data_IF_286332292767
#
_entry.id   IF_286332292767
#
_cell.length_a   1.000
_cell.length_b   1.000
_cell.length_c   1.000
_cell.angle_alpha   90.00
_cell.angle_beta   90.00
_cell.angle_gamma   90.00
#
_symmetry.space_group_name_H-M   'P 1'
#
loop_
_entity.id
_entity.type
_entity.pdbx_description
1 polymer ?
#
# COMPACT_ATOMS: atom_id res chain seq x y z
N UNK A 1 37.95 -75.23 4.46
CA UNK A 1 36.95 -75.68 4.76
C UNK A 1 35.63 -75.18 4.91
N UNK A 2 34.59 -75.18 4.49
CA UNK A 2 32.97 -74.50 4.90
C UNK A 2 32.77 -73.03 4.90
N UNK A 3 32.00 -72.74 4.39
CA UNK A 3 31.20 -72.91 3.27
C UNK A 3 30.21 -71.31 2.52
N UNK A 4 29.98 -71.12 1.50
CA UNK A 4 28.85 -70.10 0.82
C UNK A 4 28.00 -70.02 1.23
N UNK A 5 27.14 -68.62 1.11
CA UNK A 5 26.03 -68.59 0.86
C UNK A 5 26.09 -67.14 0.82
N UNK A 6 26.30 -67.13 -0.51
CA UNK A 6 25.76 -65.63 -1.50
C UNK A 6 24.18 -65.52 -1.92
N UNK A 7 23.35 -64.80 -0.82
CA UNK A 7 22.08 -64.66 -1.14
C UNK A 7 22.53 -63.39 -1.86
N UNK A 8 21.93 -63.66 -3.40
CA UNK A 8 22.33 -62.79 -4.32
C UNK A 8 20.42 -62.56 -4.22
N UNK A 9 19.86 -61.42 -3.65
CA UNK A 9 18.72 -60.71 -3.82
C UNK A 9 19.00 -59.36 -5.08
N UNK A 10 18.55 -60.28 -6.08
CA UNK A 10 18.07 -58.86 -7.06
C UNK A 10 16.97 -58.08 -6.74
N UNK A 11 18.15 -56.67 -6.97
CA UNK A 11 17.27 -55.45 -7.21
C UNK A 11 16.10 -56.03 -7.90
N UNK A 12 14.91 -55.60 -8.11
CA UNK A 12 14.07 -55.59 -8.85
C UNK A 12 14.38 -54.14 -9.25
N UNK A 13 14.56 -53.80 -10.46
CA UNK A 13 14.84 -52.08 -10.91
C UNK A 13 13.02 -52.27 -10.55
N UNK A 14 12.73 -51.04 -9.59
CA UNK A 14 11.46 -50.48 -9.50
C UNK A 14 11.51 -49.43 -10.60
N UNK A 15 11.10 -50.14 -12.36
CA UNK A 15 10.75 -48.71 -13.07
C UNK A 15 10.20 -47.56 -13.01
N UNK A 16 10.78 -46.55 -12.48
CA UNK A 16 10.25 -45.21 -12.02
C UNK A 16 9.39 -44.93 -13.60
N UNK A 17 7.91 -45.25 -13.13
CA UNK A 17 6.64 -44.59 -14.18
C UNK A 17 7.01 -43.35 -14.48
N UNK A 18 7.33 -42.79 -15.42
CA UNK A 18 7.77 -41.63 -16.12
C UNK A 18 6.49 -40.64 -15.73
N UNK A 19 5.64 -41.45 -15.90
CA UNK A 19 4.02 -41.14 -15.51
C UNK A 19 3.86 -40.56 -14.58
N UNK A 20 4.59 -41.28 -13.28
CA UNK A 20 4.22 -40.98 -11.75
C UNK A 20 4.97 -39.84 -11.71
N UNK A 21 6.08 -39.80 -12.12
CA UNK A 21 7.31 -38.53 -11.80
C UNK A 21 7.01 -37.03 -12.46
N UNK A 22 6.14 -37.35 -13.44
CA UNK A 22 5.74 -35.96 -14.22
C UNK A 22 4.41 -35.63 -13.18
N UNK A 23 3.58 -36.70 -13.07
CA UNK A 23 2.79 -35.92 -11.96
C UNK A 23 3.01 -35.13 -10.68
N UNK A 24 3.95 -35.73 -10.50
CA UNK A 24 4.87 -35.49 -8.88
C UNK A 24 5.04 -33.90 -9.22
N UNK A 25 5.81 -33.54 -10.55
CA UNK A 25 6.27 -32.24 -10.92
C UNK A 25 4.97 -31.54 -11.13
N UNK A 26 4.09 -31.95 -11.94
CA UNK A 26 3.06 -30.82 -12.12
C UNK A 26 2.06 -30.53 -10.44
N UNK A 27 2.29 -31.72 -9.62
CA UNK A 27 1.48 -31.09 -7.96
C UNK A 27 2.37 -30.39 -7.36
N UNK A 28 3.56 -30.35 -7.91
CA UNK A 28 4.71 -29.31 -7.24
C UNK A 28 4.62 -28.41 -7.68
N UNK A 29 4.27 -28.05 -9.01
CA UNK A 29 4.02 -26.57 -9.78
C UNK A 29 3.14 -26.06 -9.13
N UNK A 30 1.48 -26.94 -9.09
CA UNK A 30 0.73 -26.57 -8.64
C UNK A 30 0.93 -25.53 -7.12
N UNK A 31 1.39 -26.30 -6.27
CA UNK A 31 1.75 -25.61 -4.97
C UNK A 31 2.53 -24.71 -4.74
N UNK A 32 3.68 -24.55 -5.84
CA UNK A 32 4.36 -23.08 -6.12
C UNK A 32 3.68 -22.14 -6.19
N UNK A 33 2.62 -22.22 -7.42
CA UNK A 33 1.76 -20.99 -8.31
C UNK A 33 0.79 -20.84 -6.86
N UNK A 34 0.04 -22.01 -6.19
CA UNK A 34 -0.37 -21.11 -4.83
C UNK A 34 0.27 -20.55 -4.01
N UNK A 35 1.41 -20.83 -3.68
CA UNK A 35 2.42 -20.05 -2.51
C UNK A 35 2.55 -18.93 -3.40
N UNK A 36 2.90 -19.05 -4.42
CA UNK A 36 3.01 -17.33 -5.05
C UNK A 36 2.00 -16.59 -5.32
N UNK A 37 0.34 -17.59 -5.38
CA UNK A 37 -0.38 -16.69 -5.01
C UNK A 37 -0.94 -15.90 -4.12
N UNK A 38 -0.72 -16.58 -2.87
CA UNK A 38 -0.85 -16.33 -1.49
C UNK A 38 0.13 -15.06 -0.98
N UNK A 39 1.50 -15.25 -1.55
CA UNK A 39 2.15 -13.81 -1.48
C UNK A 39 1.79 -12.84 -2.45
N UNK A 40 1.43 -12.98 -3.33
CA UNK A 40 1.03 -11.89 -4.48
C UNK A 40 -0.25 -11.19 -3.61
N UNK A 41 -1.20 -11.84 -2.95
CA UNK A 41 -1.95 -11.63 -1.95
C UNK A 41 -1.70 -10.25 -1.04
N UNK A 42 -0.51 -11.08 -0.45
CA UNK A 42 -0.14 -10.17 0.97
C UNK A 42 0.42 -9.09 0.67
N UNK A 43 1.20 -9.25 -0.70
CA UNK A 43 1.98 -7.96 -1.33
C UNK A 43 0.21 -6.97 -1.85
N UNK A 44 -0.14 -7.25 -2.25
CA UNK A 44 -1.61 -6.12 -3.14
C UNK A 44 -2.13 -5.66 -1.56
N UNK A 45 -2.48 -6.56 -0.79
CA UNK A 45 -2.64 -6.18 0.83
C UNK A 45 -1.78 -4.56 1.36
N UNK A 46 -0.38 -4.69 1.78
CA UNK A 46 0.20 -3.81 1.61
C UNK A 46 0.65 -2.99 0.46
N UNK A 47 0.36 -3.05 -0.41
CA UNK A 47 0.01 -2.00 -1.55
C UNK A 47 -1.40 -1.26 -1.36
N UNK A 48 -2.32 -1.50 -1.48
CA UNK A 48 -3.59 -1.19 -1.04
C UNK A 48 -3.88 0.18 0.98
N UNK A 49 -2.74 -0.99 1.48
CA UNK A 49 -2.63 0.25 2.89
C UNK A 49 -1.16 1.18 2.41
N UNK A 50 -0.39 1.18 1.71
CA UNK A 50 0.38 2.02 1.12
C UNK A 50 -0.26 3.01 0.65
N UNK A 51 -1.18 3.00 -0.88
CA UNK A 51 -2.25 4.17 -1.34
C UNK A 51 -2.88 4.33 -0.63
N UNK A 52 -3.69 3.77 0.55
CA UNK A 52 -4.24 4.43 1.23
C UNK A 52 -3.65 5.62 2.51
N UNK A 53 -2.31 5.29 2.73
CA UNK A 53 -1.65 5.76 3.42
C UNK A 53 -1.02 7.47 2.74
N UNK A 54 -1.10 6.73 1.19
CA UNK A 54 -0.70 8.26 0.42
C UNK A 54 -1.66 9.12 0.10
N UNK A 55 -2.67 8.73 0.10
CA UNK A 55 -4.01 9.57 0.34
C UNK A 55 -3.90 10.24 1.24
N UNK A 56 -3.71 9.95 2.60
CA UNK A 56 -3.58 11.00 3.94
C UNK A 56 -2.59 11.32 3.91
N UNK A 57 -1.30 10.92 3.41
CA UNK A 57 -0.05 12.18 3.15
C UNK A 57 -0.30 12.96 2.38
N UNK A 58 -0.82 13.43 1.09
CA UNK A 58 -1.46 14.19 0.08
C UNK A 58 -2.60 14.80 0.63
N UNK A 59 -3.08 14.73 1.37
CA UNK A 59 -4.55 15.63 2.18
C UNK A 59 -3.99 16.42 3.36
N UNK A 60 -2.53 15.85 3.86
CA UNK A 60 -2.77 16.67 5.08
C UNK A 60 -1.33 17.77 4.37
N UNK A 61 -0.80 17.22 3.32
CA UNK A 61 0.33 17.76 2.69
C UNK A 61 -0.48 19.13 1.75
N UNK A 62 -1.70 19.06 1.27
CA UNK A 62 -2.33 20.06 0.83
C UNK A 62 -2.35 21.07 1.83
N UNK A 63 -3.05 20.64 3.30
CA UNK A 63 -3.61 21.28 4.47
C UNK A 63 -2.37 21.93 4.62
N UNK A 64 -1.24 21.63 4.63
CA UNK A 64 -0.15 22.52 5.41
C UNK A 64 0.31 23.44 4.14
N UNK A 65 -0.25 23.11 2.64
CA UNK A 65 0.63 24.33 1.79
C UNK A 65 -0.57 25.67 2.38
N UNK A 66 -2.22 25.15 2.30
CA UNK A 66 -2.67 26.02 2.74
C UNK A 66 -2.79 27.07 4.00
N UNK A 67 -2.09 26.76 4.92
CA UNK A 67 -1.68 27.03 6.43
C UNK A 67 -0.25 28.15 6.11
N UNK A 68 0.30 27.62 5.45
CA UNK A 68 2.32 28.21 4.99
C UNK A 68 1.61 29.27 4.05
N UNK A 69 0.14 28.87 3.00
CA UNK A 69 -0.07 30.07 2.35
C UNK A 69 -0.63 31.74 3.26
N UNK A 70 -1.40 31.05 4.08
CA UNK A 70 -2.04 32.23 4.91
C UNK A 70 -1.42 32.61 5.66
N UNK A 71 -0.07 32.05 6.75
CA UNK A 71 0.93 32.69 6.97
C UNK A 71 1.91 33.48 6.20
N UNK A 72 1.69 33.51 4.82
CA UNK A 72 2.69 34.33 3.92
C UNK A 72 1.77 35.21 3.62
N UNK A 73 0.16 34.91 3.45
CA UNK A 73 -0.51 36.46 3.46
C UNK A 73 -0.80 37.58 4.03
N UNK A 74 -0.57 36.91 5.45
CA UNK A 74 -0.54 37.21 7.25
C UNK A 74 1.09 37.91 7.52
N UNK A 75 2.02 37.62 6.79
CA UNK A 75 3.21 38.25 6.93
C UNK A 75 3.07 39.56 6.09
N UNK A 76 3.00 39.15 4.89
CA UNK A 76 2.89 40.13 3.83
C UNK A 76 2.04 41.05 3.90
N UNK A 77 1.06 40.81 4.40
CA UNK A 77 0.22 41.97 5.54
C UNK A 77 0.86 43.06 6.69
N UNK A 78 1.07 42.28 7.39
CA UNK A 78 2.44 42.70 8.44
C UNK A 78 3.39 43.58 8.01
N UNK A 79 3.66 43.39 6.99
CA UNK A 79 4.92 43.95 6.65
C UNK A 79 4.06 45.32 5.76
N UNK A 80 3.66 45.33 5.18
CA UNK A 80 2.53 46.44 4.88
C UNK A 80 2.12 47.40 5.60
N UNK A 81 1.62 47.18 6.98
CA UNK A 81 1.05 47.62 7.75
C UNK A 81 2.54 48.21 8.60
N UNK A 82 3.57 47.85 8.78
CA UNK A 82 5.12 48.23 9.29
C UNK A 82 5.05 49.81 8.14
N UNK A 83 5.00 49.11 6.75
CA UNK A 83 5.68 50.19 5.97
C UNK A 83 4.45 51.63 6.34
N UNK A 84 3.25 51.26 6.22
CA UNK A 84 2.62 52.45 6.84
C UNK A 84 2.64 52.65 8.05
N UNK A 85 2.28 52.62 8.67
CA UNK A 85 3.27 53.07 10.64
C UNK A 85 3.99 53.92 10.44
N UNK A 86 5.60 53.42 9.60
CA UNK A 86 6.62 54.19 9.35
C UNK A 86 6.19 55.72 8.16
N UNK A 87 5.69 55.62 7.62
CA UNK A 87 5.29 56.80 6.63
C UNK A 87 4.13 57.97 7.14
N UNK A 88 3.20 57.33 8.05
CA UNK A 88 2.48 57.70 9.10
C UNK A 88 3.20 58.32 10.27
N UNK A 89 4.32 57.74 10.95
CA UNK A 89 4.68 58.53 11.88
C UNK A 89 5.89 59.70 10.99
N UNK A 90 6.43 59.57 9.70
CA UNK A 90 7.25 60.43 9.07
C UNK A 90 6.28 61.74 8.88
N UNK A 91 5.03 61.25 8.22
CA UNK A 91 4.44 62.28 7.86
C UNK A 91 4.19 63.73 9.37
N UNK A 92 3.70 62.69 10.44
CA UNK A 92 3.30 63.57 11.62
C UNK A 92 4.81 64.32 12.32
N UNK A 93 5.98 63.80 11.64
CA UNK A 93 7.24 64.46 12.27
C UNK A 93 7.35 65.50 11.70
N UNK A 94 7.00 64.97 9.90
CA UNK A 94 7.06 66.42 9.16
C UNK A 94 6.33 67.59 9.29
N UNK A 95 5.18 67.27 9.71
CA UNK A 95 3.83 68.58 10.00
C UNK A 95 4.30 69.00 10.91
N UNK A 96 4.83 68.29 12.75
CA UNK A 96 5.23 69.18 13.59
C UNK A 96 6.17 69.86 13.02
N UNK A 97 7.63 69.41 12.33
CA UNK A 97 8.96 70.43 12.07
C UNK A 97 8.06 71.47 11.09
N UNK A 98 7.35 71.61 10.79
CA UNK A 98 6.53 72.64 10.13
C UNK A 98 5.97 73.39 10.77
N UNK A 99 5.05 73.10 11.86
CA UNK A 99 4.23 74.07 12.56
C UNK A 99 5.29 75.02 13.26
N UNK A 100 6.45 74.04 13.88
CA UNK A 100 7.64 74.59 15.12
C UNK A 100 8.42 75.50 14.04
N UNK A 101 8.30 75.29 12.96
CA UNK A 101 9.15 76.11 11.82
C UNK A 101 8.45 77.51 11.29
N UNK A 102 7.09 77.31 11.29
CA UNK A 102 6.08 78.40 11.13
C UNK A 102 6.04 78.98 12.19
N UNK A 103 5.29 78.55 13.08
CA UNK A 103 5.38 78.73 14.41
C UNK A 103 6.12 79.45 15.87
N UNK A 104 7.71 78.80 14.97
CA UNK A 104 8.60 78.84 16.08
C UNK A 104 9.02 80.16 16.76
N UNK A 105 9.55 80.26 17.35
CA UNK A 105 10.38 81.31 18.12
C UNK A 105 10.51 82.56 17.92
N UNK A 106 10.89 82.72 16.65
CA UNK A 106 10.94 83.79 15.57
C UNK A 106 9.35 84.88 15.71
N UNK A 107 8.42 83.99 15.94
CA UNK A 107 7.20 84.88 16.01
C UNK A 107 6.89 84.86 17.98
N UNK A 108 7.54 84.09 19.14
CA UNK A 108 7.49 84.09 20.15
C UNK A 108 8.86 85.20 20.76
N UNK A 109 9.90 85.55 19.98
CA UNK A 109 10.62 86.16 20.19
C UNK A 109 10.30 88.06 20.25
N UNK A 110 9.46 87.95 19.59
CA UNK A 110 8.58 89.58 19.69
C UNK A 110 7.24 89.55 20.62
N UNK A 111 6.91 88.42 20.88
CA UNK A 111 6.23 88.29 22.09
C UNK A 111 6.71 87.70 23.40
N UNK A 112 7.62 87.27 23.70
CA UNK A 112 8.32 86.62 24.78
C UNK A 112 9.02 87.40 25.90
N UNK A 113 8.69 87.29 27.14
CA UNK A 113 8.79 88.50 28.33
C UNK A 113 9.66 88.14 29.23
N UNK A 114 10.60 86.48 28.77
CA UNK A 114 11.74 86.36 29.56
C UNK A 114 12.52 85.45 28.98
N UNK A 115 13.99 85.39 29.41
CA UNK A 115 14.75 84.55 28.75
C UNK A 115 14.79 82.80 28.88
N UNK A 116 13.80 82.58 29.68
CA UNK A 116 13.77 81.22 30.67
C UNK A 116 12.95 80.52 29.79
N UNK A 117 11.31 81.26 29.03
CA UNK A 117 10.49 80.50 27.90
C UNK A 117 11.24 80.69 26.89
N UNK A 118 12.57 81.33 26.68
CA UNK A 118 13.03 80.18 24.43
C UNK A 118 13.87 79.11 25.58
N UNK A 119 14.25 79.25 26.22
CA UNK A 119 15.11 78.04 26.86
C UNK A 119 14.65 76.63 27.38
N UNK A 120 12.83 77.14 27.83
CA UNK A 120 12.19 75.74 28.23
C UNK A 120 11.36 75.26 26.68
N UNK A 121 11.45 75.88 25.86
CA UNK A 121 10.66 75.81 24.48
C UNK A 121 11.79 75.24 23.23
N UNK A 122 13.00 75.72 23.51
CA UNK A 122 13.97 74.84 23.09
C UNK A 122 14.46 73.43 23.46
N UNK A 123 14.37 72.98 24.68
CA UNK A 123 14.14 71.72 25.67
C UNK A 123 13.06 71.03 25.42
N UNK A 124 11.81 71.55 25.21
CA UNK A 124 10.63 70.94 24.74
C UNK A 124 10.75 70.14 23.37
N UNK A 125 11.06 71.17 22.17
CA UNK A 125 11.91 70.90 21.10
C UNK A 125 12.69 69.60 20.74
N UNK A 126 13.84 69.92 21.42
CA UNK A 126 14.56 68.56 21.61
C UNK A 126 14.34 67.32 22.01
N UNK A 127 13.34 67.68 23.04
CA UNK A 127 12.70 66.49 23.91
C UNK A 127 11.97 65.81 22.53
N UNK A 128 11.16 66.34 22.11
CA UNK A 128 10.25 65.77 21.16
C UNK A 128 10.58 64.82 19.58
N UNK A 129 12.05 65.76 19.31
CA UNK A 129 12.71 64.96 18.26
C UNK A 129 13.33 63.92 19.03
N UNK A 130 13.82 64.17 19.82
CA UNK A 130 14.33 62.66 20.11
C UNK A 130 13.68 61.28 20.57
N UNK A 131 12.45 62.14 21.43
CA UNK A 131 11.12 61.11 20.97
C UNK A 131 10.73 60.41 19.72
N UNK A 132 10.73 61.13 19.18
CA UNK A 132 10.53 60.91 17.34
C UNK A 132 11.35 59.56 16.70
N UNK A 133 12.75 60.10 16.82
CA UNK A 133 13.72 59.53 16.36
C UNK A 133 13.73 58.29 17.30
N UNK A 134 13.36 57.93 18.66
CA UNK A 134 12.96 56.72 19.34
C UNK A 134 12.04 56.05 18.58
N UNK A 135 10.97 56.55 18.39
CA UNK A 135 9.61 55.64 17.50
C UNK A 135 10.16 55.35 16.36
N UNK A 136 10.76 56.41 15.42
CA UNK A 136 11.43 55.64 14.08
C UNK A 136 12.51 54.32 14.01
N UNK A 137 12.92 54.62 15.13
CA UNK A 137 14.15 53.64 15.47
C UNK A 137 13.35 52.30 15.97
N UNK A 138 12.37 52.27 16.60
CA UNK A 138 11.18 51.12 16.97
C UNK A 138 10.58 50.68 15.97
N UNK A 139 9.91 51.30 14.96
CA UNK A 139 9.24 51.02 14.21
C UNK A 139 9.91 50.62 12.68
N UNK A 140 11.41 50.87 12.44
CA UNK A 140 12.44 50.02 11.63
C UNK A 140 13.04 49.04 11.89
N UNK A 141 13.05 48.74 13.34
CA UNK A 141 13.42 47.15 13.90
C UNK A 141 11.85 46.58 13.91
N UNK A 142 10.66 47.08 13.93
CA UNK A 142 10.22 46.27 14.34
C UNK A 142 9.59 45.31 12.16
N UNK A 143 9.44 46.45 11.51
CA UNK A 143 9.59 46.28 10.28
C UNK A 143 10.68 45.10 9.78
N UNK A 144 11.65 45.38 10.07
CA UNK A 144 12.75 44.05 10.33
C UNK A 144 12.63 43.19 10.49
N UNK A 145 11.97 42.75 12.03
CA UNK A 145 11.31 41.77 12.02
C UNK A 145 9.60 40.96 11.43
N UNK A 146 9.74 41.97 10.77
CA UNK A 146 7.96 41.51 10.11
C UNK A 146 9.14 41.27 8.52
N UNK A 147 10.12 41.78 8.09
CA UNK A 147 10.43 41.27 7.12
C UNK A 147 10.98 40.14 7.24
N UNK A 148 11.71 39.56 8.43
CA UNK A 148 12.14 38.20 8.76
C UNK A 148 11.29 37.24 8.85
N UNK A 149 10.07 37.69 9.27
CA UNK A 149 8.81 36.75 9.57
C UNK A 149 8.38 36.16 7.82
N UNK A 150 8.35 37.14 6.86
CA UNK A 150 8.05 36.89 5.65
C UNK A 150 8.90 36.09 5.04
N UNK A 151 10.01 36.21 5.43
CA UNK A 151 11.23 35.78 4.12
C UNK A 151 11.02 33.80 4.77
N UNK A 152 10.60 34.27 6.38
CA UNK A 152 10.67 32.57 6.81
C UNK A 152 9.38 31.68 6.30
N UNK A 153 7.83 32.34 6.09
CA UNK A 153 7.04 32.18 5.66
C UNK A 153 7.01 31.94 4.33
N UNK A 154 7.76 32.63 3.18
CA UNK A 154 8.12 32.85 2.35
C UNK A 154 8.50 31.22 1.90
N UNK A 155 9.66 30.76 2.76
CA UNK A 155 10.48 29.58 2.83
C UNK A 155 9.61 28.36 3.45
N UNK A 156 8.66 28.68 4.37
CA UNK A 156 7.66 27.48 4.84
C UNK A 156 6.91 26.80 3.82
N UNK A 157 6.49 27.84 3.21
CA UNK A 157 5.37 28.10 1.91
C UNK A 157 6.37 26.84 1.31
N UNK A 158 7.36 27.46 0.61
CA UNK A 158 7.93 26.49 -0.70
C UNK A 158 8.62 25.03 -0.02
N UNK A 159 8.65 24.79 0.91
CA UNK A 159 8.73 23.51 1.62
C UNK A 159 7.46 22.75 1.74
N UNK A 160 6.29 23.74 2.16
CA UNK A 160 4.87 23.16 2.11
C UNK A 160 4.56 22.55 0.73
N UNK A 161 5.11 23.45 -0.50
CA UNK A 161 4.73 23.04 -1.95
C UNK A 161 5.30 21.94 -2.53
N UNK A 162 6.78 21.75 -1.70
CA UNK A 162 7.72 20.89 -2.57
C UNK A 162 7.16 19.68 -2.31
N UNK A 163 6.80 19.25 -0.87
CA UNK A 163 6.01 17.83 0.36
C UNK A 163 4.54 17.61 -0.29
N UNK A 164 3.96 18.68 -0.89
CA UNK A 164 2.78 18.02 -1.63
C UNK A 164 3.13 17.36 -2.84
N UNK A 165 3.89 18.04 -3.66
CA UNK A 165 4.55 17.44 -4.60
C UNK A 165 5.12 16.01 -4.59
N UNK A 166 6.04 15.77 -3.60
CA UNK A 166 6.53 14.44 -3.06
C UNK A 166 5.60 13.34 -2.58
N UNK A 167 4.66 13.98 -1.88
CA UNK A 167 3.54 12.80 -1.89
C UNK A 167 2.32 12.81 -2.78
N UNK A 168 2.01 13.69 -3.82
CA UNK A 168 1.73 13.25 -4.73
C UNK A 168 2.33 12.04 -5.83
N UNK A 169 3.48 12.28 -5.69
CA UNK A 169 4.43 11.43 -5.93
C UNK A 169 4.50 10.39 -5.91
N UNK A 170 4.38 9.64 -4.37
CA UNK A 170 4.99 9.05 -3.16
C UNK A 170 2.83 8.29 -3.80
N UNK A 171 1.73 8.60 -4.10
CA UNK A 171 0.91 8.62 -4.53
C UNK A 171 0.56 7.42 -5.61
N UNK A 172 1.20 8.45 -6.49
CA UNK A 172 0.85 7.56 -7.82
C UNK A 172 2.24 6.55 -7.52
N UNK A 173 3.28 6.71 -7.44
CA UNK A 173 4.01 5.11 -7.43
C UNK A 173 3.15 4.32 -6.37
N UNK A 174 2.78 4.47 -5.33
CA UNK A 174 1.51 3.20 -4.88
C UNK A 174 0.75 2.94 -5.49
N UNK A 175 -0.08 3.65 -6.34
CA UNK A 175 -1.37 3.31 -7.50
C UNK A 175 -0.80 2.58 -8.29
N UNK A 176 0.73 2.97 -8.93
CA UNK A 176 1.52 2.18 -10.06
C UNK A 176 1.63 0.78 -9.52
N UNK A 177 2.20 0.71 -8.11
CA UNK A 177 3.04 -0.60 -7.55
C UNK A 177 1.49 -1.63 -7.52
N UNK A 178 0.35 -1.04 -6.35
CA UNK A 178 -0.63 -2.25 -6.50
C UNK A 178 -1.60 -2.42 -8.27
N UNK A 179 -1.45 -1.77 -9.32
CA UNK A 179 -1.91 -1.89 -10.50
C UNK A 179 -1.03 -3.14 -11.00
N UNK A 180 0.33 -2.53 -10.85
CA UNK A 180 1.31 -3.94 -11.14
C UNK A 180 1.09 -5.76 -10.57
N UNK A 181 0.94 -5.03 -9.26
CA UNK A 181 1.02 -6.13 -8.39
C UNK A 181 -0.66 -7.21 -8.32
N UNK A 182 -1.55 -6.29 -8.77
CA UNK A 182 -2.88 -7.20 -9.36
C UNK A 182 -2.58 -7.71 -11.06
N UNK A 183 -2.03 -7.40 -11.72
CA UNK A 183 -1.45 -7.64 -12.65
C UNK A 183 -0.88 -9.20 -12.96
N UNK A 184 -0.04 -9.24 -11.84
CA UNK A 184 0.89 -10.21 -11.91
C UNK A 184 0.13 -11.58 -11.29
N UNK A 185 -0.86 -10.91 -10.29
CA UNK A 185 -1.72 -11.85 -9.55
C UNK A 185 -2.69 -12.77 -10.30
N UNK A 186 -3.30 -11.69 -11.73
CA UNK A 186 -4.13 -12.18 -12.65
C UNK A 186 -3.25 -13.48 -12.94
N UNK A 187 -2.04 -12.80 -13.93
CA UNK A 187 -1.65 -14.25 -14.64
C UNK A 187 -1.05 -15.28 -13.96
N UNK A 188 -0.56 -15.07 -12.61
CA UNK A 188 0.10 -16.30 -12.07
C UNK A 188 -2.06 -16.83 -11.62
N UNK A 189 -2.84 -16.23 -11.45
CA UNK A 189 -4.15 -17.31 -11.67
C UNK A 189 -4.45 -17.94 -12.90
N UNK A 190 -4.25 -17.23 -13.79
CA UNK A 190 -4.36 -17.97 -15.12
C UNK A 190 -3.51 -19.43 -15.80
N UNK A 191 -1.93 -19.29 -15.02
CA UNK A 191 -0.94 -19.88 -15.13
C UNK A 191 -1.52 -21.32 -13.93
N UNK A 192 -1.75 -20.84 -12.91
CA UNK A 192 -2.31 -21.76 -11.88
C UNK A 192 -3.55 -22.80 -12.31
N UNK A 193 -4.77 -22.28 -13.35
CA UNK A 193 -5.85 -23.10 -13.82
C UNK A 193 -5.10 -23.69 -15.02
N UNK A 194 -4.22 -23.42 -15.81
CA UNK A 194 -3.37 -24.23 -17.00
C UNK A 194 -2.92 -25.52 -16.32
N UNK A 195 -2.07 -25.22 -14.87
CA UNK A 195 -1.30 -26.18 -14.28
C UNK A 195 -2.14 -27.04 -13.72
N UNK A 196 -3.57 -26.73 -13.42
CA UNK A 196 -4.51 -27.85 -12.59
C UNK A 196 -5.17 -28.22 -13.78
N UNK A 197 -5.69 -27.94 -14.81
CA UNK A 197 -5.59 -28.73 -16.10
C UNK A 197 -4.96 -29.77 -16.30
N UNK A 198 -3.67 -29.49 -16.22
CA UNK A 198 -2.46 -30.47 -17.03
C UNK A 198 -2.13 -31.32 -15.76
N UNK A 199 -2.22 -30.61 -14.56
CA UNK A 199 -2.24 -32.12 -13.95
C UNK A 199 -3.33 -33.04 -14.05
N UNK A 200 -4.75 -32.43 -13.71
CA UNK A 200 -6.25 -33.26 -14.44
C UNK A 200 -5.66 -34.26 -15.67
N UNK A 201 -5.33 -33.88 -16.60
CA UNK A 201 -5.07 -34.91 -17.76
C UNK A 201 -3.91 -35.85 -17.39
N UNK A 202 -3.05 -35.36 -16.52
CA UNK A 202 -1.53 -36.52 -16.80
C UNK A 202 -2.81 -37.42 -15.62
N UNK A 203 -3.22 -36.85 -14.66
CA UNK A 203 -3.84 -38.18 -13.61
C UNK A 203 -4.98 -38.99 -14.32
N UNK A 204 -5.43 -38.48 -15.33
CA UNK A 204 -6.47 -39.30 -16.16
C UNK A 204 -5.88 -40.38 -17.27
N UNK A 205 -4.74 -40.23 -17.58
CA UNK A 205 -3.90 -40.49 -18.34
C UNK A 205 -3.51 -42.17 -17.21
N UNK A 206 -2.75 -41.72 -16.59
CA UNK A 206 -1.96 -42.38 -15.52
C UNK A 206 -3.00 -43.70 -15.27
N UNK A 207 -4.34 -43.13 -14.30
CA UNK A 207 -5.60 -44.31 -14.50
C UNK A 207 -5.67 -44.82 -15.61
N UNK A 208 -5.94 -44.69 -16.46
CA UNK A 208 -6.58 -45.43 -17.65
C UNK A 208 -5.23 -46.64 -17.84
N UNK A 209 -4.27 -46.09 -17.92
CA UNK A 209 -2.88 -47.10 -18.25
C UNK A 209 -3.14 -47.93 -17.22
N UNK A 210 -2.77 -47.55 -15.23
CA UNK A 210 -3.30 -48.59 -14.59
C UNK A 210 -4.26 -49.69 -14.73
N UNK A 211 -5.41 -49.21 -15.58
CA UNK A 211 -6.56 -50.13 -15.68
C UNK A 211 -6.18 -51.09 -16.42
N UNK A 212 -5.67 -50.66 -18.05
CA UNK A 212 -5.53 -51.21 -19.11
C UNK A 212 -4.61 -51.93 -18.63
N UNK A 213 -3.01 -52.03 -17.74
CA UNK A 213 -2.42 -52.65 -17.01
C UNK A 213 -3.03 -54.18 -16.48
N UNK A 214 -4.03 -53.57 -15.77
CA UNK A 214 -5.07 -54.82 -14.90
C UNK A 214 -5.41 -55.13 -15.72
N UNK A 215 -6.52 -55.26 -16.63
CA UNK A 215 -6.90 -55.83 -17.44
C UNK A 215 -6.23 -56.87 -18.75
N UNK A 216 -4.50 -56.24 -19.03
CA UNK A 216 -3.89 -57.42 -19.27
C UNK A 216 -3.59 -58.20 -18.31
N UNK A 217 -3.34 -57.95 -17.20
CA UNK A 217 -2.74 -59.07 -16.37
C UNK A 217 -4.31 -60.48 -16.01
N UNK A 218 -5.25 -60.00 -15.84
CA UNK A 218 -6.45 -60.38 -15.53
C UNK A 218 -6.65 -61.52 -16.85
N UNK A 219 -6.17 -61.01 -18.24
CA UNK A 219 -6.62 -61.96 -19.01
C UNK A 219 -5.34 -62.92 -19.86
N UNK A 220 -4.04 -62.86 -18.95
CA UNK A 220 -2.93 -64.17 -18.49
C UNK A 220 -3.21 -65.09 -17.51
N UNK A 221 -4.26 -64.66 -16.35
CA UNK A 221 -4.68 -66.02 -15.46
C UNK A 221 -5.39 -66.86 -16.02
N UNK A 222 -6.34 -66.26 -17.13
CA UNK A 222 -7.27 -66.75 -17.38
C UNK A 222 -6.91 -67.77 -18.57
N UNK A 223 -6.09 -67.86 -19.10
CA UNK A 223 -5.15 -68.38 -20.80
C UNK A 223 -4.40 -69.41 -19.66
N UNK A 224 -3.97 -69.22 -18.47
CA UNK A 224 -3.42 -70.65 -17.95
C UNK A 224 -4.57 -71.82 -17.08
N UNK A 225 -5.66 -70.98 -16.52
CA UNK A 225 -6.69 -71.21 -16.28
C UNK A 225 -7.40 -72.58 -17.13
N UNK A 226 -7.53 -71.91 -18.54
CA UNK A 226 -8.03 -72.64 -19.42
C UNK A 226 -7.09 -73.84 -19.51
N UNK A 227 -5.90 -73.77 -19.97
CA UNK A 227 -4.67 -74.90 -20.03
C UNK A 227 -4.64 -76.01 -19.04
N UNK A 228 -5.07 -75.71 -17.87
CA UNK A 228 -5.36 -76.59 -16.52
C UNK A 228 -6.69 -77.75 -16.40
N UNK A 229 -7.43 -77.19 -16.88
CA UNK A 229 -9.10 -77.30 -17.35
C UNK A 229 -9.40 -78.62 -18.51
N UNK A 230 -8.56 -79.04 -19.21
CA UNK A 230 -8.81 -79.45 -20.48
C UNK A 230 -8.19 -80.98 -20.06
N UNK A 231 -8.34 -81.47 -18.69
CA UNK A 231 -7.60 -82.97 -18.25
C UNK A 231 -9.07 -83.10 -17.61
N UNK A 232 -10.38 -84.55 -17.85
CA UNK A 232 -10.79 -84.90 -17.36
C UNK A 232 -12.69 -84.33 -17.21
N UNK A 233 -13.00 -84.96 -18.32
CA UNK A 233 -14.38 -85.01 -18.06
C UNK A 233 -14.58 -86.88 -17.43
N UNK A 234 -15.39 -87.53 -16.55
CA UNK A 234 -16.43 -88.33 -17.44
C UNK A 234 -17.90 -87.97 -16.31
N UNK A 235 -18.74 -88.37 -16.83
CA UNK A 235 -20.41 -88.41 -16.81
C UNK A 235 -20.58 -89.01 -15.26
N UNK A 236 -21.49 -88.04 -14.49
CA UNK A 236 -22.41 -89.16 -13.74
C UNK A 236 -23.65 -88.25 -12.88
N UNK A 237 -24.70 -88.49 -13.44
CA UNK A 237 -26.08 -88.19 -13.21
C UNK A 237 -26.27 -88.03 -11.26
N UNK A 238 -26.58 -87.05 -10.34
CA UNK A 238 -27.74 -87.03 -9.83
C UNK A 238 -28.46 -85.85 -8.85
N UNK A 239 -29.56 -85.51 -8.72
CA UNK A 239 -30.81 -84.45 -8.61
C UNK A 239 -31.16 -84.62 -7.21
N UNK A 240 -31.94 -83.20 -6.54
CA UNK A 240 -32.23 -82.62 -6.13
C UNK A 240 -32.33 -81.19 -5.30
N UNK A 241 -33.06 -80.41 -5.95
CA UNK A 241 -34.22 -79.47 -5.24
C UNK A 241 -33.43 -78.90 -3.84
N UNK A 242 -33.44 -77.78 -3.60
CA UNK A 242 -34.05 -76.35 -3.78
C UNK A 242 -35.15 -75.66 -2.51
N UNK A 243 -35.68 -74.70 -1.86
CA UNK A 243 -34.93 -73.22 -2.48
C UNK A 243 -34.34 -72.43 -1.67
N UNK A 244 -34.00 -71.33 -1.46
CA UNK A 244 -34.78 -70.00 -1.86
C UNK A 244 -33.98 -68.80 -1.86
N UNK A 245 -34.15 -67.61 -2.95
CA UNK A 245 -34.24 -66.73 -2.62
C UNK A 245 -33.26 -65.72 -2.11
N UNK A 246 -32.98 -64.47 -3.06
CA UNK A 246 -32.42 -63.02 -2.62
C UNK A 246 -31.45 -62.18 -2.80
N UNK A 247 -31.83 -61.34 -3.95
CA UNK A 247 -31.74 -60.10 -4.43
C UNK A 247 -30.24 -59.15 -4.68
N UNK A 248 -29.91 -58.68 -5.36
CA UNK A 248 -28.67 -58.13 -5.59
C UNK A 248 -29.10 -56.25 -6.34
N UNK A 249 -29.01 -55.29 -5.86
CA UNK A 249 -27.98 -55.18 -5.83
C UNK A 249 -27.21 -53.67 -4.50
N UNK A 250 -26.27 -53.34 -3.62
CA UNK A 250 -26.28 -52.05 -2.81
C UNK A 250 -24.94 -51.33 -3.90
N UNK A 251 -24.78 -50.60 -4.20
CA UNK A 251 -23.77 -49.47 -4.27
C UNK A 251 -24.16 -48.06 -4.31
N UNK A 252 -23.35 -46.94 -3.82
CA UNK A 252 -23.11 -46.68 -2.93
C UNK A 252 -23.62 -45.06 -2.36
N UNK A 253 -23.66 -44.42 -0.80
CA UNK A 253 -24.18 -43.52 -0.82
C UNK A 253 -23.14 -42.25 -0.17
N UNK A 254 -22.39 -41.89 -0.90
CA UNK A 254 -21.35 -40.84 -0.50
C UNK A 254 -22.23 -39.64 -0.40
N UNK A 255 -22.58 -39.19 1.19
CA UNK A 255 -23.34 -38.16 1.91
C UNK A 255 -21.86 -36.91 2.04
N UNK A 256 -21.45 -36.58 0.59
CA UNK A 256 -20.98 -34.67 1.40
C UNK A 256 -21.55 -33.55 0.28
N UNK A 257 -22.59 -33.16 0.53
CA UNK A 257 -23.33 -32.20 -0.10
C UNK A 257 -22.54 -31.17 0.85
N UNK A 258 -22.28 -29.84 0.37
CA UNK A 258 -21.96 -28.57 0.95
C UNK A 258 -23.07 -27.66 0.61
N UNK A 259 -23.43 -27.05 1.55
CA UNK A 259 -23.92 -25.43 1.12
C UNK A 259 -23.81 -24.71 2.21
N UNK A 260 -23.23 -23.50 2.06
CA UNK A 260 -23.09 -22.50 2.62
C UNK A 260 -24.05 -21.39 1.78
N UNK A 261 -24.27 -21.09 3.68
CA UNK A 261 -25.78 -20.38 3.68
C UNK A 261 -25.26 -18.56 4.00
N UNK A 262 -24.95 -17.65 3.50
CA UNK A 262 -24.18 -15.95 3.23
C UNK A 262 -25.11 -15.89 4.73
N UNK A 263 -24.67 -14.43 5.33
CA UNK A 263 -24.53 -13.47 6.34
C UNK A 263 -26.36 -12.91 6.38
N UNK A 264 -27.37 -12.87 7.29
CA UNK A 264 -28.03 -11.69 7.51
C UNK A 264 -27.58 -10.40 8.19
N UNK A 265 -27.65 -9.68 7.35
CA UNK A 265 -27.23 -8.69 8.09
C UNK A 265 -28.22 -7.78 9.31
N UNK A 266 -27.36 -7.12 10.54
CA UNK A 266 -28.56 -6.75 11.86
C UNK A 266 -27.67 -5.79 12.19
N UNK A 267 -28.20 -4.37 11.52
CA UNK A 267 -28.30 -2.67 12.08
C UNK A 267 -27.81 -3.02 14.01
N UNK A 268 -26.87 -2.01 14.52
CA UNK A 268 -27.24 -1.12 15.36
C UNK A 268 -26.02 0.08 15.19
#
# INVERSE_FOLDING_TARGET
>A
MLSVALLVCTPGLAEADPAADNLAALIANVAKANQRLQNLSAEIQTEQESVNKALVDVETARDNVATAQHDLETSQQAVKDANSAIAGAQQRFNTFAAAAYMNGPSSSYLTASSPDDIIATEAAAKSLTASSQTVMAKLQQARTEQLNKESAARLAKQNADKAAADAKSSQDAAVAALTNSRQKFDEQREDMIRLAAERNQAQAKLEAAKREAAARQGSGGSRRRAIAGRRERPAGRRRRLGPASGTAPGTPRCRWSRAPTSPATRSR
#
